data_IF_977736275071
#
_entry.id   IF_977736275071
#
_cell.length_a   1.000
_cell.length_b   1.000
_cell.length_c   1.000
_cell.angle_alpha   90.00
_cell.angle_beta   90.00
_cell.angle_gamma   90.00
#
_symmetry.space_group_name_H-M   'P 1'
#
loop_
_entity.id
_entity.type
_entity.pdbx_description
1 polymer ?
#
# COMPACT_ATOMS: atom_id res chain seq x y z
N UNK A 1 -5.46 15.84 -13.22
CA UNK A 1 -6.30 13.81 -13.36
C UNK A 1 -5.50 13.20 -14.26
N UNK A 2 -4.83 11.84 -14.30
CA UNK A 2 -4.52 11.10 -15.18
C UNK A 2 -5.20 10.00 -14.80
N UNK A 3 -5.51 9.41 -16.21
CA UNK A 3 -6.64 7.62 -16.41
C UNK A 3 -5.85 7.21 -16.96
N UNK A 4 -6.20 5.70 -16.16
CA UNK A 4 -4.80 4.19 -16.64
C UNK A 4 -5.88 3.06 -16.61
N UNK A 5 -5.48 1.96 -17.65
CA UNK A 5 -6.20 0.87 -17.35
C UNK A 5 -5.57 0.32 -16.25
N UNK A 6 -6.37 -0.54 -15.64
CA UNK A 6 -6.25 -1.31 -14.17
C UNK A 6 -6.44 -2.69 -14.68
N UNK A 7 -5.41 -3.47 -15.17
CA UNK A 7 -4.93 -4.57 -15.74
C UNK A 7 -4.50 -5.72 -14.56
N UNK A 8 -4.72 -5.69 -13.18
CA UNK A 8 -4.74 -6.94 -12.09
C UNK A 8 -5.18 -6.10 -11.08
N UNK A 9 -5.47 -6.87 -10.20
CA UNK A 9 -5.79 -6.24 -8.62
C UNK A 9 -5.62 -7.64 -7.73
N UNK A 10 -5.09 -7.62 -6.51
CA UNK A 10 -4.81 -8.07 -5.66
C UNK A 10 -5.48 -7.80 -4.23
N UNK A 11 -6.11 -8.09 -3.64
CA UNK A 11 -6.57 -7.57 -1.88
C UNK A 11 -6.00 -8.27 -1.03
N UNK A 12 -5.47 -7.66 -0.56
CA UNK A 12 -4.48 -8.03 1.07
C UNK A 12 -5.54 -8.22 1.93
N UNK A 13 -5.72 -8.96 2.81
CA UNK A 13 -6.98 -8.80 3.68
C UNK A 13 -6.40 -8.96 5.10
N UNK A 14 -6.96 -8.62 6.44
CA UNK A 14 -6.17 -8.60 7.87
C UNK A 14 -5.28 -9.45 8.41
N UNK A 15 -5.75 -10.55 7.98
CA UNK A 15 -4.39 -11.45 7.99
C UNK A 15 -3.35 -11.83 7.40
N UNK A 16 -2.96 -10.76 6.41
CA UNK A 16 -2.37 -10.89 5.54
C UNK A 16 -2.08 -11.65 4.17
N UNK A 17 -3.22 -12.59 3.91
CA UNK A 17 -3.21 -13.45 2.85
C UNK A 17 -3.94 -12.24 1.53
N UNK A 18 -2.75 -13.08 -0.03
CA UNK A 18 -3.16 -12.14 -0.68
C UNK A 18 -4.41 -12.81 -1.84
N UNK A 19 -5.92 -12.19 -1.93
CA UNK A 19 -6.67 -12.32 -2.94
C UNK A 19 -6.59 -12.15 -4.54
N UNK A 20 -6.43 -12.60 -5.75
CA UNK A 20 -5.94 -12.37 -6.67
C UNK A 20 -6.99 -12.43 -7.53
N UNK A 21 -7.76 -10.86 -7.70
CA UNK A 21 -9.08 -10.97 -8.27
C UNK A 21 -8.90 -10.73 -9.78
N UNK A 22 -9.52 -11.82 -10.71
CA UNK A 22 -9.83 -11.17 -12.08
C UNK A 22 -10.54 -10.68 -12.48
N UNK A 23 -10.14 -9.63 -12.83
CA UNK A 23 -10.32 -8.41 -13.72
C UNK A 23 -11.68 -8.58 -14.90
N UNK A 24 -12.37 -8.24 -15.14
CA UNK A 24 -13.41 -7.98 -16.41
C UNK A 24 -13.33 -7.13 -16.77
N UNK A 25 -13.20 -5.62 -16.27
CA UNK A 25 -13.25 -4.47 -16.49
C UNK A 25 -11.79 -4.19 -15.39
N UNK A 26 -11.00 -2.62 -15.64
CA UNK A 26 -10.57 -1.82 -14.58
C UNK A 26 -10.33 -0.46 -14.98
N UNK A 27 -10.70 0.42 -13.98
CA UNK A 27 -10.02 1.73 -14.19
C UNK A 27 -9.53 2.33 -13.24
N UNK A 28 -8.14 2.70 -13.20
CA UNK A 28 -7.18 3.63 -12.43
C UNK A 28 -7.49 5.33 -12.60
N UNK A 29 -7.36 6.08 -11.59
CA UNK A 29 -7.05 7.70 -11.80
C UNK A 29 -6.22 8.29 -10.68
N UNK A 30 -5.19 8.73 -11.08
CA UNK A 30 -4.40 9.26 -10.71
C UNK A 30 -5.36 11.30 -10.07
N UNK A 31 -5.50 11.55 -9.23
CA UNK A 31 -6.44 12.54 -9.17
C UNK A 31 -5.28 13.62 -9.71
N UNK A 32 -3.86 13.62 -9.04
CA UNK A 32 -2.68 14.96 -9.27
C UNK A 32 -3.24 16.07 -8.26
N UNK A 33 -4.05 15.72 -7.14
CA UNK A 33 -4.08 16.66 -5.80
C UNK A 33 -3.35 16.41 -4.79
N UNK A 34 -2.94 17.33 -4.25
CA UNK A 34 -1.54 17.37 -2.94
C UNK A 34 -1.44 16.15 -2.04
N UNK A 35 -2.81 15.71 -1.88
CA UNK A 35 -2.63 14.14 -1.13
C UNK A 35 -2.67 13.01 -1.64
N UNK A 36 -2.24 13.39 -2.48
CA UNK A 36 -1.87 11.93 -3.61
C UNK A 36 -2.94 11.03 -3.84
N UNK A 37 -4.39 11.59 -4.03
CA UNK A 37 -5.36 10.88 -4.12
C UNK A 37 -5.48 10.34 -5.41
N UNK A 38 -6.09 8.82 -5.34
CA UNK A 38 -6.66 7.99 -6.43
C UNK A 38 -7.75 7.12 -6.20
N UNK A 39 -8.27 6.94 -7.60
CA UNK A 39 -9.96 6.51 -7.95
C UNK A 39 -9.89 5.23 -8.82
N UNK A 40 -10.45 4.05 -7.89
CA UNK A 40 -10.13 2.70 -8.67
C UNK A 40 -11.66 2.33 -8.98
N UNK A 41 -12.43 1.70 -9.95
CA UNK A 41 -13.17 1.00 -10.09
C UNK A 41 -12.87 -0.53 -10.71
N UNK A 42 -13.44 -1.43 -10.30
CA UNK A 42 -12.77 -2.77 -10.83
C UNK A 42 -14.35 -3.25 -11.00
N UNK A 43 -14.45 -4.31 -11.63
CA UNK A 43 -15.36 -5.06 -12.18
C UNK A 43 -14.62 -6.54 -12.62
N UNK A 44 -15.24 -7.25 -11.48
CA UNK A 44 -14.77 -8.63 -11.03
C UNK A 44 -16.22 -9.89 -11.02
N UNK A 45 -15.84 -10.63 -10.49
CA UNK A 45 -16.84 -11.77 -10.51
C UNK A 45 -17.20 -11.70 -9.25
N UNK A 46 -18.67 -12.06 -8.94
CA UNK A 46 -19.60 -11.98 -7.81
C UNK A 46 -19.21 -12.47 -6.75
N UNK A 47 -18.41 -13.64 -7.00
CA UNK A 47 -17.95 -14.86 -5.58
C UNK A 47 -17.01 -13.74 -4.79
N UNK A 48 -17.00 -12.64 -5.38
CA UNK A 48 -15.69 -11.89 -4.14
C UNK A 48 -16.83 -10.82 -3.62
N UNK A 49 -18.06 -10.75 -3.71
CA UNK A 49 -18.52 -9.69 -2.76
C UNK A 49 -18.35 -9.27 -1.61
N UNK A 50 -18.06 -10.57 -0.57
CA UNK A 50 -18.14 -10.41 0.83
C UNK A 50 -16.30 -10.33 1.17
N UNK A 51 -15.55 -10.25 0.67
CA UNK A 51 -14.16 -9.52 0.69
C UNK A 51 -14.47 -8.03 0.78
N UNK A 52 -15.57 -7.52 0.20
CA UNK A 52 -15.32 -6.00 0.37
C UNK A 52 -16.87 -5.81 1.36
N UNK A 53 -17.78 -5.97 1.53
CA UNK A 53 -18.90 -5.71 2.01
C UNK A 53 -18.42 -5.01 3.29
N UNK A 54 -18.02 -6.43 4.03
CA UNK A 54 -17.22 -5.90 5.44
C UNK A 54 -16.02 -4.63 5.62
N UNK A 55 -15.87 -4.81 4.67
CA UNK A 55 -14.30 -3.12 4.41
C UNK A 55 -15.55 -2.11 4.31
N UNK A 56 -16.66 -2.41 3.32
CA UNK A 56 -17.55 -1.15 3.15
C UNK A 56 -18.47 -0.67 4.04
N UNK A 57 -18.66 -1.79 5.21
CA UNK A 57 -19.95 -1.95 6.14
C UNK A 57 -18.66 -1.00 7.48
N UNK A 58 -17.50 -1.65 7.55
CA UNK A 58 -17.05 -0.72 8.62
C UNK A 58 -16.36 0.51 8.46
N UNK A 59 -15.91 0.75 7.37
CA UNK A 59 -15.04 1.90 6.69
C UNK A 59 -13.75 1.67 6.84
N UNK A 60 -13.33 0.87 7.10
CA UNK A 60 -11.89 -0.02 7.34
C UNK A 60 -11.00 -0.05 5.96
N UNK A 61 -10.03 0.95 6.00
CA UNK A 61 -9.17 0.62 5.27
C UNK A 61 -8.67 -0.60 4.53
N UNK A 62 -8.71 -0.54 3.61
CA UNK A 62 -7.83 -2.37 3.06
C UNK A 62 -6.42 -2.04 2.29
N UNK A 63 -5.58 -3.04 2.35
CA UNK A 63 -4.83 -2.82 0.70
C UNK A 63 -4.73 -3.51 -0.18
N UNK A 64 -4.55 -2.93 -0.83
CA UNK A 64 -4.70 -3.47 -2.48
C UNK A 64 -3.15 -3.49 -3.50
N UNK A 65 -2.76 -4.41 -4.13
CA UNK A 65 -1.91 -4.43 -5.19
C UNK A 65 -2.32 -4.21 -6.55
N UNK A 66 -2.22 -3.12 -7.11
CA UNK A 66 -2.66 -2.81 -8.67
C UNK A 66 -1.60 -2.54 -9.56
N UNK A 67 -2.00 -3.66 -10.59
CA UNK A 67 -1.07 -3.36 -12.07
C UNK A 67 -1.73 -2.78 -13.05
N UNK A 68 -0.74 -1.58 -13.11
CA UNK A 68 -1.06 -0.27 -13.77
C UNK A 68 -0.86 -0.11 -15.63
N UNK A 69 -1.56 0.15 -16.41
CA UNK A 69 -1.36 -0.02 -17.71
C UNK A 69 -1.08 -1.41 -18.45
N UNK A 70 0.19 -2.27 -18.00
CA UNK A 70 0.68 -3.20 -18.44
C UNK A 70 0.71 -4.17 -17.26
N UNK A 71 0.66 -5.57 -17.63
CA UNK A 71 0.72 -6.66 -16.81
C UNK A 71 2.26 -6.84 -16.49
N UNK A 72 3.40 -6.48 -17.62
CA UNK A 72 4.63 -6.55 -16.51
C UNK A 72 5.54 -5.47 -15.95
N UNK A 73 4.44 -4.49 -15.40
CA UNK A 73 4.52 -3.67 -14.74
C UNK A 73 5.20 -3.97 -13.20
N UNK A 74 5.54 -3.59 -12.35
CA UNK A 74 5.75 -3.70 -11.07
C UNK A 74 4.22 -3.49 -10.32
N UNK A 75 3.44 -4.06 -9.48
CA UNK A 75 1.87 -4.03 -8.84
C UNK A 75 2.60 -2.50 -8.21
N UNK A 76 1.51 -1.35 -8.08
CA UNK A 76 1.43 -0.18 -6.81
C UNK A 76 0.60 -0.95 -5.91
N UNK A 77 1.19 -0.89 -4.67
CA UNK A 77 0.38 -1.23 -3.20
C UNK A 77 -0.36 0.18 -3.00
N UNK A 78 -1.63 0.41 -2.64
CA UNK A 78 -2.37 1.38 -2.10
C UNK A 78 -2.81 0.95 -0.67
N UNK A 79 -3.54 1.98 0.41
CA UNK A 79 -4.09 1.87 1.13
C UNK A 79 -5.53 2.69 0.78
N UNK A 80 -6.17 1.83 1.24
CA UNK A 80 -7.93 2.28 0.46
C UNK A 80 -9.20 2.23 0.78
N UNK A 81 -9.71 3.08 0.75
CA UNK A 81 -11.28 2.37 1.33
C UNK A 81 -12.16 2.10 0.13
N UNK A 82 -13.22 1.09 0.78
CA UNK A 82 -14.37 0.80 -0.23
C UNK A 82 -15.55 1.71 -0.47
N UNK A 83 -15.80 2.38 -1.64
CA UNK A 83 -16.95 3.38 -1.07
C UNK A 83 -17.97 3.10 -2.11
N UNK A 84 -18.48 1.95 -2.78
CA UNK A 84 -19.79 1.18 -3.43
C UNK A 84 -18.99 -0.39 -3.66
N UNK A 85 -19.66 -1.35 -3.48
CA UNK A 85 -19.96 -2.52 -3.85
C UNK A 85 -21.71 -2.40 -4.79
N UNK A 86 -21.54 -2.91 -6.12
CA UNK A 86 -22.65 -2.67 -6.78
C UNK A 86 -22.68 -3.72 -8.06
N UNK A 87 -23.73 -4.50 -7.82
CA UNK A 87 -24.35 -5.51 -8.77
C UNK A 87 -24.26 -5.15 -10.13
N UNK A 88 -23.76 -5.67 -10.95
CA UNK A 88 -23.78 -5.15 -12.40
C UNK A 88 -25.10 -6.14 -13.20
N UNK A 89 -24.81 -7.67 -12.63
CA UNK A 89 -25.96 -8.55 -13.45
C UNK A 89 -25.33 -9.60 -12.54
N UNK A 90 -25.89 -10.96 -12.55
CA UNK A 90 -25.87 -12.15 -11.61
C UNK A 90 -24.67 -12.97 -11.38
N UNK A 91 -23.58 -12.09 -12.23
CA UNK A 91 -22.18 -12.91 -11.98
C UNK A 91 -21.15 -11.62 -11.99
N UNK A 92 -21.43 -10.68 -12.23
CA UNK A 92 -20.44 -9.43 -11.81
C UNK A 92 -20.77 -8.39 -10.64
N UNK A 93 -20.32 -7.99 -10.31
CA UNK A 93 -20.16 -6.83 -9.57
C UNK A 93 -19.07 -5.52 -9.54
N UNK A 94 -19.23 -4.46 -9.47
CA UNK A 94 -18.44 -3.05 -9.69
C UNK A 94 -18.03 -2.62 -8.20
N UNK A 95 -16.74 -2.55 -7.98
CA UNK A 95 -16.40 -2.56 -6.62
C UNK A 95 -15.17 -1.12 -6.78
N UNK A 96 -16.06 0.57 -6.12
CA UNK A 96 -15.73 1.55 -6.58
C UNK A 96 -14.74 1.86 -5.43
N UNK A 97 -13.33 2.58 -5.19
CA UNK A 97 -12.11 2.70 -4.10
C UNK A 97 -11.85 3.74 -4.43
N UNK A 98 -11.34 4.21 -2.79
CA UNK A 98 -10.79 5.38 -3.19
C UNK A 98 -9.12 5.72 -1.65
N UNK A 99 -8.57 6.12 -2.55
CA UNK A 99 -7.46 5.79 -1.43
C UNK A 99 -6.04 6.45 -1.73
N UNK A 100 -4.68 6.02 -1.70
CA UNK A 100 -3.48 6.77 -1.32
C UNK A 100 -2.76 6.00 -2.07
N UNK A 101 -1.71 5.93 -2.65
CA UNK A 101 -0.19 5.39 -3.20
C UNK A 101 0.46 5.23 -2.05
N UNK A 102 1.12 3.58 -1.33
CA UNK A 102 1.86 3.48 0.06
C UNK A 102 3.50 3.41 -0.81
N UNK A 103 4.05 4.15 -0.39
CA UNK A 103 5.73 4.15 -1.02
C UNK A 103 6.30 2.49 -0.81
N UNK A 104 6.76 2.04 -1.40
CA UNK A 104 7.64 0.87 -1.25
C UNK A 104 8.27 0.71 -0.73
N UNK A 105 8.43 -0.09 0.16
CA UNK A 105 9.35 -0.65 1.49
C UNK A 105 11.17 -0.91 1.21
N UNK A 106 11.39 -0.90 -0.46
CA UNK A 106 12.78 -0.85 -0.97
C UNK A 106 13.19 0.48 -1.00
N UNK A 107 12.39 1.47 -1.68
CA UNK A 107 12.98 2.88 -2.03
C UNK A 107 12.84 3.63 -0.48
N UNK A 108 11.92 3.68 0.52
CA UNK A 108 12.21 3.73 1.82
C UNK A 108 13.52 3.22 2.72
N UNK A 109 14.02 2.12 2.28
CA UNK A 109 15.35 1.76 2.91
C UNK A 109 16.18 2.51 2.00
N UNK A 110 16.00 2.06 0.44
CA UNK A 110 17.32 3.37 0.07
C UNK A 110 17.44 4.36 0.68
N UNK A 111 16.13 5.00 0.77
CA UNK A 111 16.08 7.22 1.21
C UNK A 111 16.81 6.90 2.59
N UNK A 112 16.05 5.87 3.42
CA UNK A 112 16.66 5.86 4.93
C UNK A 112 18.65 5.71 5.29
N UNK A 113 18.55 4.40 4.37
CA UNK A 113 20.33 4.14 3.68
C UNK A 113 21.37 5.48 3.33
N UNK A 114 20.21 6.05 2.25
CA UNK A 114 21.41 7.16 1.97
C UNK A 114 21.30 8.48 2.97
N UNK A 115 20.62 8.68 3.76
CA UNK A 115 20.03 9.61 4.76
C UNK A 115 21.07 9.21 5.75
N UNK A 116 21.23 8.35 6.03
CA UNK A 116 22.45 7.64 7.49
C UNK A 116 23.67 7.80 6.92
N UNK A 117 24.28 7.55 5.89
CA UNK A 117 25.73 7.71 4.86
C UNK A 117 25.80 9.54 4.81
N UNK A 118 25.03 9.96 4.45
CA UNK A 118 25.16 11.47 4.59
C UNK A 118 25.31 11.95 6.06
N UNK A 119 24.55 11.69 6.89
CA UNK A 119 25.23 11.57 8.33
C UNK A 119 26.69 11.65 8.73
N UNK A 120 27.42 10.56 7.89
CA UNK A 120 28.77 10.02 7.99
C UNK A 120 28.69 8.57 8.97
N UNK A 121 27.22 7.84 9.12
CA UNK A 121 27.28 6.52 9.93
C UNK A 121 28.05 5.73 8.77
N UNK A 122 28.68 4.87 9.31
CA UNK A 122 29.27 3.51 8.83
C UNK A 122 29.44 2.49 9.97
N UNK A 123 29.34 1.14 9.21
CA UNK A 123 30.11 -0.09 10.05
C UNK A 123 28.76 -0.73 10.74
N UNK A 124 28.90 -1.03 11.91
CA UNK A 124 27.47 -1.89 13.04
C UNK A 124 26.76 -0.49 13.34
N UNK A 125 26.99 0.68 12.88
CA UNK A 125 26.65 1.85 13.56
C UNK A 125 25.28 2.30 12.69
N UNK A 126 25.57 2.34 11.37
CA UNK A 126 24.90 2.49 10.52
C UNK A 126 24.13 1.39 10.22
N UNK A 127 24.63 -0.20 10.08
CA UNK A 127 23.32 -1.12 10.32
C UNK A 127 22.31 -1.11 11.59
N UNK A 128 22.66 -0.69 12.56
CA UNK A 128 22.04 -0.49 13.63
C UNK A 128 20.98 0.42 13.68
N UNK A 129 21.24 1.58 13.41
CA UNK A 129 20.26 2.81 12.86
C UNK A 129 19.39 2.17 11.86
N UNK A 130 20.22 1.79 10.86
CA UNK A 130 18.99 1.37 9.28
C UNK A 130 18.43 0.12 9.67
N UNK A 131 18.40 -0.99 10.93
CA UNK A 131 17.42 -1.41 11.28
C UNK A 131 16.28 -0.86 12.03
N UNK A 132 16.69 -0.30 12.93
CA UNK A 132 15.91 0.68 14.06
C UNK A 132 14.27 1.65 12.70
N UNK A 133 15.23 2.81 12.01
CA UNK A 133 14.05 3.11 11.36
C UNK A 133 13.67 2.34 10.05
N UNK A 134 14.02 0.97 10.22
CA UNK A 134 13.17 0.53 8.95
C UNK A 134 12.04 -0.30 9.69
N UNK A 135 12.17 -0.73 10.93
CA UNK A 135 11.12 -1.14 11.82
C UNK A 135 10.02 -0.42 12.35
N UNK A 136 10.36 0.87 12.70
CA UNK A 136 9.99 2.15 13.91
C UNK A 136 8.66 2.88 12.76
N UNK A 137 8.37 1.99 11.82
CA UNK A 137 7.91 2.99 10.34
C UNK A 137 6.33 4.21 11.24
N UNK A 138 6.06 3.25 12.49
CA UNK A 138 4.89 4.04 12.93
C UNK A 138 4.74 5.08 14.43
N UNK A 139 6.24 5.44 14.33
CA UNK A 139 6.48 6.47 15.56
C UNK A 139 7.37 7.58 14.70
N UNK A 140 6.85 9.00 14.48
CA UNK A 140 7.36 10.36 14.04
C UNK A 140 8.97 10.10 13.68
N UNK A 141 9.51 10.96 12.80
CA UNK A 141 10.96 11.01 12.69
C UNK A 141 11.39 11.97 13.40
N UNK A 142 11.43 11.26 14.87
CA UNK A 142 12.76 11.71 15.50
C UNK A 142 13.69 10.83 15.65
N UNK A 143 15.33 11.52 15.69
CA UNK A 143 16.49 10.72 16.10
C UNK A 143 16.18 9.82 17.61
N UNK A 144 16.43 8.85 17.75
CA UNK A 144 16.62 8.44 18.90
C UNK A 144 17.21 8.64 19.86
N UNK A 145 16.55 9.19 20.96
CA UNK A 145 17.10 10.18 22.34
C UNK A 145 18.25 8.69 22.84
N UNK A 146 19.15 9.49 23.52
CA UNK A 146 20.53 9.00 23.48
C UNK A 146 20.43 7.51 24.47
N UNK A 147 19.56 7.86 25.44
CA UNK A 147 19.12 6.60 26.89
C UNK A 147 19.01 5.27 25.69
N UNK A 148 18.20 5.27 24.81
CA UNK A 148 17.81 3.77 23.99
C UNK A 148 19.10 3.65 23.36
N UNK A 149 20.39 3.89 23.32
CA UNK A 149 20.99 3.64 22.72
C UNK A 149 21.87 2.36 23.33
N UNK A 150 22.00 2.39 24.74
CA UNK A 150 22.64 1.71 25.85
C UNK A 150 21.92 0.39 26.06
N UNK A 151 20.50 0.49 25.78
CA UNK A 151 20.03 -0.49 26.02
C UNK A 151 20.30 -2.20 24.97
N UNK A 152 20.39 -1.57 23.55
CA UNK A 152 20.40 -2.41 22.46
C UNK A 152 22.07 -3.19 22.75
N UNK A 153 23.23 -2.08 23.10
CA UNK A 153 24.38 -3.56 23.90
C UNK A 153 24.04 -4.18 24.57
N UNK A 154 23.13 -4.66 25.16
CA UNK A 154 23.40 -5.49 26.05
C UNK A 154 22.00 -6.92 25.68
N UNK A 155 21.65 -7.02 24.27
CA UNK A 155 20.67 -7.90 24.03
C UNK A 155 21.58 -8.37 23.28
#
# INVERSE_FOLDING_TARGET
MKTFRLVGLQLIDHEGEKHNLELNKGLIINKEDTDNHWILEAVIDQQFTNLFELPLKDHQPVQIEALISKPTNDPALFSVQVVSVKAINDKQISVLMKGTLLERKLHFAEMILANLIEQGLTGSDLLTQFKYQLHNKNRSTKPLPADEKENIKNT
#
